data_IF_938175345983
#
_entry.id   IF_938175345983
#
_cell.length_a   1.000
_cell.length_b   1.000
_cell.length_c   1.000
_cell.angle_alpha   90.00
_cell.angle_beta   90.00
_cell.angle_gamma   90.00
#
_symmetry.space_group_name_H-M   'P 1'
#
loop_
_entity.id
_entity.type
_entity.pdbx_description
1 polymer ?
#
# COMPACT_ATOMS: atom_id res chain seq x y z
N UNK A 1 23.19 -6.48 2.95
CA UNK A 1 23.05 -6.08 1.73
C UNK A 1 24.70 -5.76 1.13
N UNK A 2 25.14 -5.96 0.36
CA UNK A 2 26.05 -5.63 -0.55
C UNK A 2 26.00 -4.29 -1.44
N UNK A 3 27.10 -3.67 -1.76
CA UNK A 3 27.18 -2.31 -1.98
C UNK A 3 26.35 -2.11 -3.58
N UNK A 4 26.33 -3.08 -4.24
CA UNK A 4 25.35 -2.80 -5.56
C UNK A 4 24.15 -3.49 -5.49
N UNK A 5 23.42 -3.96 -4.24
CA UNK A 5 22.37 -3.98 -3.76
C UNK A 5 22.16 -2.59 -2.90
N UNK A 6 22.34 -1.97 -2.73
CA UNK A 6 21.97 -0.81 -2.16
C UNK A 6 22.53 0.28 -3.17
N UNK A 7 23.10 0.68 -3.82
CA UNK A 7 22.76 1.60 -4.88
C UNK A 7 21.47 1.13 -5.76
N UNK A 8 21.25 -0.33 -6.36
CA UNK A 8 20.25 -0.21 -7.05
C UNK A 8 18.60 -0.26 -6.04
N UNK A 9 18.95 -0.42 -5.14
CA UNK A 9 17.64 -0.25 -3.82
C UNK A 9 17.46 1.53 -3.74
N UNK A 10 18.35 2.04 -3.69
CA UNK A 10 18.48 4.05 -3.74
C UNK A 10 18.13 3.92 -4.75
N UNK A 11 18.77 3.45 -6.14
CA UNK A 11 18.10 4.12 -7.36
C UNK A 11 16.74 3.85 -7.40
N UNK A 12 16.37 2.39 -7.58
CA UNK A 12 14.46 2.36 -7.47
C UNK A 12 13.92 3.41 -6.18
N UNK A 13 14.35 3.58 -4.95
CA UNK A 13 14.17 4.77 -4.67
C UNK A 13 13.44 5.88 -5.10
N UNK A 14 14.90 6.88 -5.71
CA UNK A 14 14.77 7.51 -6.20
C UNK A 14 13.56 7.56 -7.48
N UNK A 15 13.16 6.93 -8.01
CA UNK A 15 13.23 6.61 -9.39
C UNK A 15 11.38 6.87 -8.80
N UNK A 16 11.05 6.13 -7.84
CA UNK A 16 9.37 6.13 -7.02
C UNK A 16 9.28 7.06 -6.32
N UNK A 17 10.16 8.86 -6.24
CA UNK A 17 9.71 9.71 -5.84
C UNK A 17 10.19 9.82 -4.77
N UNK A 18 10.96 8.91 -3.86
CA UNK A 18 11.81 9.54 -2.70
C UNK A 18 13.14 10.66 -2.41
N UNK A 19 13.13 11.08 -0.91
CA UNK A 19 14.13 12.12 -1.19
C UNK A 19 15.39 11.37 -0.61
N UNK A 20 16.40 11.88 -0.54
CA UNK A 20 17.57 11.44 0.14
C UNK A 20 17.67 11.39 1.61
N UNK A 21 17.34 12.32 2.07
CA UNK A 21 16.91 12.23 4.07
C UNK A 21 16.02 11.20 4.00
N UNK A 22 15.14 10.74 3.34
CA UNK A 22 14.39 10.06 3.34
C UNK A 22 15.03 8.38 3.92
N UNK A 23 16.14 8.51 2.33
CA UNK A 23 16.55 6.65 2.44
C UNK A 23 17.58 6.99 3.33
N UNK A 24 18.37 8.04 3.57
CA UNK A 24 19.88 8.04 4.94
C UNK A 24 18.82 7.56 6.24
N UNK A 25 17.97 8.42 6.31
CA UNK A 25 17.34 7.87 7.95
C UNK A 25 16.78 6.01 7.77
N UNK A 26 16.00 5.50 6.93
CA UNK A 26 15.57 4.64 6.74
C UNK A 26 16.70 2.79 6.46
N UNK A 27 17.64 3.33 5.97
CA UNK A 27 18.73 2.35 5.98
C UNK A 27 19.30 2.73 7.18
N UNK A 28 19.31 3.73 8.32
CA UNK A 28 20.58 4.09 8.86
C UNK A 28 19.60 3.12 10.15
N UNK A 29 18.36 3.26 10.15
CA UNK A 29 17.39 2.31 11.10
C UNK A 29 17.72 0.86 11.03
N UNK A 30 17.80 0.47 9.54
CA UNK A 30 18.25 -1.03 9.66
C UNK A 30 19.46 -1.33 9.63
N UNK A 31 19.98 -0.65 10.35
CA UNK A 31 21.89 -0.59 10.55
C UNK A 31 22.48 -0.93 9.62
N UNK A 32 22.37 -0.67 8.45
CA UNK A 32 23.06 -0.33 7.64
C UNK A 32 24.53 1.48 7.64
N UNK A 33 25.08 0.89 7.13
CA UNK A 33 26.60 1.88 7.23
C UNK A 33 26.35 3.34 6.79
N UNK A 34 26.04 3.87 7.53
CA UNK A 34 25.97 5.42 6.98
C UNK A 34 27.39 5.81 6.34
N UNK A 35 28.54 5.39 6.29
CA UNK A 35 29.15 5.91 5.37
C UNK A 35 29.23 5.06 3.75
N UNK A 36 28.48 4.03 3.82
CA UNK A 36 28.30 3.34 2.55
C UNK A 36 26.88 3.94 1.67
N UNK A 37 25.69 4.64 2.77
CA UNK A 37 24.79 5.58 2.11
C UNK A 37 25.29 6.44 1.93
N UNK A 38 26.59 7.14 2.31
CA UNK A 38 26.12 8.51 1.50
C UNK A 38 27.53 8.44 0.79
N UNK A 39 27.98 7.03 0.28
CA UNK A 39 28.88 6.99 -0.93
C UNK A 39 27.75 6.83 -2.32
N UNK A 40 26.94 5.62 -2.06
CA UNK A 40 25.86 5.35 -3.33
C UNK A 40 25.24 6.44 -3.40
N UNK A 41 24.56 7.13 -2.61
CA UNK A 41 23.66 8.61 -3.05
C UNK A 41 24.19 9.32 -3.60
N UNK A 42 26.17 9.90 -3.65
CA UNK A 42 26.60 10.94 -3.59
C UNK A 42 26.87 10.28 -5.49
N UNK A 43 27.33 9.36 -5.76
CA UNK A 43 27.55 8.11 -6.78
C UNK A 43 26.13 8.39 -7.63
N UNK A 44 25.21 8.09 -7.50
CA UNK A 44 23.34 8.35 -7.92
C UNK A 44 23.34 9.98 -8.29
N UNK A 45 23.72 11.13 -7.30
CA UNK A 45 23.52 11.92 -8.18
C UNK A 45 24.47 12.26 -8.73
N UNK A 46 25.89 11.77 -9.01
CA UNK A 46 26.95 12.03 -10.46
C UNK A 46 26.32 11.63 -11.01
N UNK A 47 25.33 10.77 -11.47
CA UNK A 47 24.82 9.65 -12.28
C UNK A 47 23.54 10.90 -12.98
N UNK A 48 23.20 10.86 -11.92
CA UNK A 48 21.60 11.86 -12.46
C UNK A 48 22.37 13.57 -12.75
N UNK A 49 23.28 13.83 -12.26
CA UNK A 49 23.77 15.12 -12.83
C UNK A 49 23.99 15.21 -14.22
N UNK A 50 24.86 13.91 -14.91
CA UNK A 50 25.09 13.27 -16.22
C UNK A 50 24.21 13.28 -17.13
N UNK A 51 22.75 12.74 -16.64
CA UNK A 51 22.04 12.01 -17.24
C UNK A 51 21.07 13.37 -17.27
N UNK A 52 21.29 14.14 -16.54
CA UNK A 52 20.37 15.46 -16.76
C UNK A 52 20.69 16.61 -17.82
N UNK A 53 22.12 16.33 -17.70
CA UNK A 53 22.91 17.44 -18.82
C UNK A 53 22.71 17.11 -19.97
N UNK A 54 22.39 15.39 -20.45
CA UNK A 54 21.78 14.68 -21.53
C UNK A 54 20.37 14.93 -21.76
N UNK A 55 19.63 15.43 -20.97
CA UNK A 55 18.16 15.16 -20.89
C UNK A 55 17.69 16.97 -21.18
N UNK A 56 18.56 17.67 -20.67
CA UNK A 56 18.31 19.27 -21.31
C UNK A 56 17.93 19.94 -23.06
N UNK A 57 18.21 18.50 -23.54
CA UNK A 57 18.14 18.96 -24.97
C UNK A 57 16.76 18.43 -25.64
N UNK A 58 16.03 17.60 -24.78
CA UNK A 58 14.60 17.28 -25.35
C UNK A 58 13.28 16.96 -24.42
N UNK A 59 12.77 17.99 -24.44
CA UNK A 59 11.55 17.95 -24.29
C UNK A 59 10.32 19.42 -24.40
N UNK A 60 9.84 18.92 -25.37
CA UNK A 60 8.65 20.18 -25.50
C UNK A 60 6.83 19.30 -25.18
N UNK A 61 6.46 19.21 -24.09
CA UNK A 61 4.83 19.69 -24.52
C UNK A 61 3.97 17.81 -24.78
N UNK A 62 3.09 17.14 -23.79
CA UNK A 62 1.99 16.93 -24.21
C UNK A 62 0.76 16.49 -23.03
N UNK A 63 -0.25 17.57 -23.43
CA UNK A 63 -1.34 17.17 -22.29
C UNK A 63 -2.25 16.33 -22.77
N UNK A 64 -3.41 15.50 -22.76
CA UNK A 64 -4.75 15.17 -23.23
C UNK A 64 -5.48 14.56 -22.23
N UNK A 65 -6.71 14.66 -22.44
CA UNK A 65 -7.84 14.80 -21.51
C UNK A 65 -9.10 13.54 -22.14
N UNK A 66 -9.70 13.03 -21.35
CA UNK A 66 -11.10 12.36 -21.56
C UNK A 66 -11.76 11.61 -20.20
N UNK A 67 -12.93 11.81 -19.72
CA UNK A 67 -13.67 11.54 -18.56
C UNK A 67 -14.55 10.78 -18.49
N UNK A 68 -14.72 9.78 -17.04
CA UNK A 68 -16.00 9.53 -16.41
C UNK A 68 -15.96 9.36 -14.88
N UNK A 69 -16.86 9.87 -14.95
CA UNK A 69 -16.98 9.46 -12.98
C UNK A 69 -16.40 8.50 -12.35
N UNK A 70 -15.71 8.76 -11.41
CA UNK A 70 -15.04 8.48 -10.45
C UNK A 70 -15.58 9.63 -9.59
N UNK A 71 -15.97 8.89 -8.22
CA UNK A 71 -16.39 9.65 -6.83
C UNK A 71 -15.55 10.62 -6.63
N UNK A 72 -14.47 10.14 -6.53
CA UNK A 72 -13.32 11.64 -6.37
C UNK A 72 -12.18 11.50 -7.72
N UNK A 73 -13.19 12.76 -8.61
CA UNK A 73 -12.57 12.79 -10.12
C UNK A 73 -11.01 13.10 -10.78
N UNK A 74 -10.01 12.67 -9.65
CA UNK A 74 -8.74 13.15 -10.37
C UNK A 74 -7.76 11.73 -10.23
N UNK A 75 -8.21 10.16 -10.32
CA UNK A 75 -7.26 9.51 -10.48
C UNK A 75 -8.42 8.38 -11.28
N UNK A 76 -7.67 7.52 -12.61
CA UNK A 76 -8.24 6.61 -13.22
C UNK A 76 -8.28 5.72 -12.52
N UNK A 77 -9.10 4.93 -11.79
CA UNK A 77 -9.52 3.43 -11.00
C UNK A 77 -10.52 3.11 -12.06
N UNK A 78 -10.44 2.85 -13.45
CA UNK A 78 -11.51 2.33 -14.11
C UNK A 78 -11.39 0.52 -14.50
N UNK A 79 -9.92 0.63 -13.81
CA UNK A 79 -9.50 -1.20 -14.28
C UNK A 79 -10.55 -2.20 -13.10
N UNK A 80 -10.19 -3.51 -13.30
CA UNK A 80 -10.25 -4.22 -12.51
C UNK A 80 -9.06 -5.11 -11.89
N UNK A 81 -7.82 -4.83 -12.02
CA UNK A 81 -6.72 -5.19 -11.11
C UNK A 81 -5.35 -4.15 -10.92
N UNK A 82 -5.51 -4.52 -9.77
CA UNK A 82 -3.97 -3.42 -9.66
C UNK A 82 -2.64 -4.12 -8.98
N UNK A 83 -1.87 -3.85 -9.39
CA UNK A 83 -0.45 -3.91 -8.86
C UNK A 83 0.00 -2.87 -7.86
N UNK A 84 0.15 -3.94 -6.21
CA UNK A 84 0.56 -3.02 -5.23
C UNK A 84 1.77 -3.11 -4.96
N UNK A 85 3.11 -2.49 -4.84
CA UNK A 85 4.08 -2.57 -4.72
C UNK A 85 4.25 -1.71 -3.22
N UNK A 86 4.53 -2.71 -2.09
CA UNK A 86 5.05 -2.07 -0.55
C UNK A 86 6.48 -2.20 -0.85
N UNK A 87 7.00 -0.56 0.17
CA UNK A 87 8.33 -1.33 0.12
C UNK A 87 8.44 -0.76 1.78
N UNK A 88 8.56 -2.01 1.89
CA UNK A 88 8.92 -2.68 3.35
C UNK A 88 9.97 -1.11 4.35
N UNK A 89 10.45 -0.36 4.06
CA UNK A 89 11.70 0.33 4.32
C UNK A 89 10.97 1.30 5.12
N UNK A 90 9.66 1.88 4.43
CA UNK A 90 9.15 3.57 4.43
C UNK A 90 7.84 3.13 5.16
N UNK A 91 6.89 1.97 4.52
CA UNK A 91 5.50 1.72 4.75
C UNK A 91 4.51 2.87 4.07
N UNK A 92 4.93 2.45 2.73
CA UNK A 92 4.70 3.03 1.29
C UNK A 92 4.36 2.50 0.62
N UNK A 93 3.37 2.10 -0.20
CA UNK A 93 2.62 1.55 -1.03
C UNK A 93 2.96 2.55 -2.93
N UNK A 94 2.91 1.80 -3.68
CA UNK A 94 2.73 2.55 -5.24
C UNK A 94 1.75 1.73 -6.05
N UNK A 95 0.52 2.06 -6.25
CA UNK A 95 -0.22 1.40 -6.93
C UNK A 95 -0.45 1.66 -8.54
N UNK A 96 -0.26 0.25 -9.38
CA UNK A 96 -0.29 0.38 -10.49
C UNK A 96 -1.59 -0.10 -11.36
N UNK A 97 -1.74 0.38 -12.26
CA UNK A 97 -3.10 -0.37 -12.96
C UNK A 97 -2.75 -1.38 -14.00
N UNK A 98 -3.51 -1.93 -14.92
CA UNK A 98 -3.04 -3.04 -15.79
C UNK A 98 -2.05 -2.39 -16.96
N UNK A 99 -2.07 -1.67 -17.14
CA UNK A 99 -1.31 -0.76 -18.02
C UNK A 99 0.16 -0.01 -17.63
N UNK A 100 0.74 -0.43 -16.28
CA UNK A 100 1.82 -0.27 -15.81
C UNK A 100 1.59 1.20 -15.30
N UNK A 101 0.74 2.04 -15.27
CA UNK A 101 0.00 3.42 -14.87
C UNK A 101 0.45 3.32 -13.64
N UNK A 102 0.86 4.42 -12.96
CA UNK A 102 1.01 4.64 -11.38
C UNK A 102 0.30 5.61 -11.17
N UNK A 103 -1.05 5.28 -10.55
CA UNK A 103 -2.27 5.63 -10.38
C UNK A 103 -2.60 6.18 -8.88
N UNK A 104 -2.06 5.38 -7.78
CA UNK A 104 -2.19 5.64 -6.39
C UNK A 104 -0.95 5.72 -6.13
N UNK A 105 -0.26 6.67 -5.32
CA UNK A 105 0.73 6.56 -3.94
C UNK A 105 0.21 6.44 -2.11
N UNK A 106 0.40 5.39 -1.24
CA UNK A 106 -0.19 5.56 -0.46
C UNK A 106 1.11 5.82 0.98
N UNK A 107 1.23 6.59 1.95
CA UNK A 107 2.10 6.69 3.25
C UNK A 107 1.71 6.75 4.15
N UNK A 108 2.02 5.61 4.99
CA UNK A 108 1.60 5.60 6.48
C UNK A 108 2.54 6.69 7.15
N UNK A 109 1.73 7.50 8.00
CA UNK A 109 1.94 8.67 8.79
C UNK A 109 1.64 8.19 10.13
N UNK A 110 2.55 7.33 10.54
CA UNK A 110 2.49 7.09 12.15
C UNK A 110 3.20 8.45 13.06
N UNK A 111 2.04 8.91 13.35
CA UNK A 111 2.06 10.27 13.94
C UNK A 111 2.31 9.76 15.70
N UNK A 112 2.45 10.26 16.56
CA UNK A 112 2.39 9.99 17.84
C UNK A 112 1.10 10.14 18.66
N UNK A 113 0.13 10.39 18.28
CA UNK A 113 -1.27 10.56 18.25
C UNK A 113 -2.44 10.55 17.37
N UNK A 114 -1.69 10.23 15.94
CA UNK A 114 -2.74 10.55 14.48
C UNK A 114 -2.10 9.44 14.06
N UNK A 115 -3.02 7.97 13.12
CA UNK A 115 -2.39 7.15 12.58
C UNK A 115 -3.21 7.74 11.06
N UNK A 116 -2.52 8.29 10.09
CA UNK A 116 -2.64 8.95 8.80
C UNK A 116 -2.45 8.29 7.62
N UNK A 117 -3.03 7.63 6.96
CA UNK A 117 -2.76 6.96 5.42
C UNK A 117 -3.07 7.54 3.90
N UNK A 118 -2.90 9.06 3.73
CA UNK A 118 -3.02 9.64 2.85
C UNK A 118 -2.79 8.60 1.68
N UNK A 119 -3.76 9.00 0.63
CA UNK A 119 -3.67 8.25 -0.88
C UNK A 119 -3.48 9.63 -1.65
N UNK A 120 -2.53 9.56 -2.58
CA UNK A 120 -2.11 10.39 -3.16
C UNK A 120 -2.16 10.18 -4.90
N UNK A 121 -2.47 10.94 -5.63
CA UNK A 121 -2.07 10.44 -7.14
C UNK A 121 -0.70 10.72 -7.76
N UNK A 122 -0.60 10.42 -9.06
CA UNK A 122 0.96 10.50 -9.82
C UNK A 122 1.75 11.64 -9.07
N UNK A 123 0.73 13.31 -9.09
CA UNK A 123 1.60 14.52 -9.20
C UNK A 123 1.68 14.76 -7.50
N UNK A 124 1.27 13.98 -6.80
CA UNK A 124 1.46 13.75 -4.72
C UNK A 124 0.29 15.07 -4.17
N UNK A 125 -0.26 14.72 -4.83
CA UNK A 125 -1.57 15.45 -4.34
C UNK A 125 -2.84 14.51 -3.66
N UNK A 126 -3.00 14.93 -2.76
CA UNK A 126 -3.81 13.71 -1.56
C UNK A 126 -5.39 14.13 -2.52
N UNK A 127 -5.41 12.85 -2.24
CA UNK A 127 -6.93 12.63 -2.93
C UNK A 127 -8.39 12.43 -1.64
N UNK A 128 -7.75 11.21 -1.05
CA UNK A 128 -8.54 10.55 0.16
C UNK A 128 -7.77 10.21 1.38
N UNK A 129 -7.78 9.95 2.43
CA UNK A 129 -7.09 9.61 3.49
C UNK A 129 -7.60 8.63 4.73
N UNK A 130 -7.18 7.55 5.41
CA UNK A 130 -7.65 6.65 6.23
C UNK A 130 -7.16 7.69 7.53
N UNK A 131 -8.22 7.50 8.68
CA UNK A 131 -7.71 8.14 9.19
C UNK A 131 -8.21 7.52 10.83
N UNK A 132 -7.70 7.22 11.55
CA UNK A 132 -8.47 6.48 12.62
C UNK A 132 -9.42 7.76 13.62
N UNK A 133 -10.29 7.29 13.57
CA UNK A 133 -11.75 7.88 14.15
C UNK A 133 -10.92 8.34 15.88
N UNK A 134 -11.35 9.63 15.79
CA UNK A 134 -11.31 10.12 17.34
C UNK A 134 -12.66 10.24 18.46
N UNK A 135 -13.76 9.97 17.53
CA UNK A 135 -14.99 10.19 18.02
C UNK A 135 -16.05 9.17 18.34
N UNK A 136 -15.31 7.75 17.92
CA UNK A 136 -16.69 6.58 18.69
C UNK A 136 -15.14 5.92 19.60
N UNK A 137 -15.33 5.30 20.66
CA UNK A 137 -15.03 5.02 21.86
C UNK A 137 -14.73 3.62 22.25
N UNK A 138 -13.41 3.44 21.86
CA UNK A 138 -12.49 1.77 22.47
C UNK A 138 -13.07 1.05 21.16
N UNK A 139 -12.40 1.48 19.76
CA UNK A 139 -12.84 0.15 18.61
C UNK A 139 -11.68 -0.20 17.64
N UNK A 140 -10.71 0.65 17.52
CA UNK A 140 -9.43 0.55 16.81
C UNK A 140 -9.96 0.59 15.15
N UNK A 141 -11.39 1.01 14.84
CA UNK A 141 -11.89 1.97 13.58
C UNK A 141 -11.00 2.86 13.01
N UNK A 142 -11.45 2.74 12.03
CA UNK A 142 -10.70 3.71 11.08
C UNK A 142 -11.58 4.18 9.61
N UNK A 143 -11.60 5.28 9.15
CA UNK A 143 -12.62 6.03 8.28
C UNK A 143 -11.55 6.50 6.72
N UNK A 144 -12.27 6.04 5.96
CA UNK A 144 -11.59 6.89 4.16
C UNK A 144 -12.73 7.73 4.19
N UNK A 145 -11.87 9.30 4.65
CA UNK A 145 -12.05 10.17 4.12
C UNK A 145 -11.92 10.63 2.74
N UNK A 146 -12.46 11.23 1.85
CA UNK A 146 -12.34 12.21 0.36
C UNK A 146 -12.06 13.74 0.83
N UNK A 147 -10.41 13.99 0.35
CA UNK A 147 -9.64 15.52 0.52
C UNK A 147 -10.99 16.61 0.33
N UNK A 148 -11.58 16.96 -0.75
CA UNK A 148 -12.09 17.19 -1.33
C UNK A 148 -13.09 18.06 -0.36
N UNK A 149 -14.31 17.02 0.02
CA UNK A 149 -15.48 16.82 0.35
C UNK A 149 -15.33 17.35 1.90
N UNK A 150 -14.18 16.38 2.43
CA UNK A 150 -13.72 15.10 3.82
C UNK A 150 -15.19 14.89 3.89
N UNK A 151 -16.03 14.44 3.24
CA UNK A 151 -17.13 13.16 3.56
C UNK A 151 -16.12 11.59 3.76
N UNK A 152 -17.33 11.17 4.51
CA UNK A 152 -16.62 9.62 4.82
C UNK A 152 -17.45 8.92 4.10
N UNK A 153 -15.91 8.31 3.08
CA UNK A 153 -16.36 7.05 2.17
C UNK A 153 -16.56 5.47 2.40
N UNK A 154 -15.87 4.87 3.42
CA UNK A 154 -16.50 3.48 3.84
C UNK A 154 -15.36 3.70 5.59
N UNK A 155 -16.19 3.07 6.67
CA UNK A 155 -15.93 2.77 7.38
C UNK A 155 -15.06 1.43 7.97
N UNK A 156 -13.72 1.10 8.30
CA UNK A 156 -12.82 -0.10 8.66
C UNK A 156 -13.06 -0.26 10.01
N UNK A 157 -13.78 -1.14 10.61
CA UNK A 157 -14.38 -1.53 11.08
C UNK A 157 -13.36 -3.20 11.40
N UNK A 158 -12.32 -3.41 12.80
CA UNK A 158 -11.75 -4.30 13.81
C UNK A 158 -12.66 -4.94 14.80
N UNK A 159 -13.08 -6.36 14.12
CA UNK A 159 -13.51 -7.07 15.12
C UNK A 159 -12.36 -8.22 15.65
N UNK A 160 -12.60 -7.88 16.49
CA UNK A 160 -11.83 -8.92 17.89
C UNK A 160 -12.82 -10.09 18.13
N UNK A 161 -12.29 -11.24 17.30
CA UNK A 161 -12.77 -12.72 17.50
C UNK A 161 -11.63 -13.07 18.04
N UNK A 162 -11.85 -14.20 19.03
CA UNK A 162 -10.89 -15.22 20.08
C UNK A 162 -9.85 -15.44 19.85
N UNK A 163 -9.82 -15.50 18.38
CA UNK A 163 -8.49 -16.24 17.60
C UNK A 163 -7.74 -15.51 16.40
N UNK A 164 -9.34 -14.61 15.69
CA UNK A 164 -8.38 -14.20 14.34
C UNK A 164 -8.96 -12.72 14.16
N UNK A 165 -8.08 -11.87 13.00
CA UNK A 165 -8.32 -10.44 12.85
C UNK A 165 -9.41 -10.43 11.69
N UNK A 166 -10.68 -10.09 11.70
CA UNK A 166 -11.36 -10.11 10.70
C UNK A 166 -11.29 -8.24 10.36
N UNK A 167 -11.63 -7.76 9.68
CA UNK A 167 -11.80 -6.49 9.36
C UNK A 167 -13.45 -6.23 8.56
N UNK A 168 -13.91 -5.54 8.43
CA UNK A 168 -15.51 -5.22 7.94
C UNK A 168 -15.25 -4.09 7.14
N UNK A 169 -15.97 -3.84 6.20
CA UNK A 169 -16.29 -2.64 5.38
C UNK A 169 -17.98 -1.84 5.83
N UNK A 170 -17.79 -1.23 6.39
CA UNK A 170 -19.32 -0.41 6.45
C UNK A 170 -19.52 0.58 5.93
N UNK A 171 -20.77 0.96 5.78
CA UNK A 171 -21.59 2.60 5.71
C UNK A 171 -21.22 3.84 6.56
N UNK A 172 -20.68 4.38 5.89
CA UNK A 172 -19.89 5.27 7.46
C UNK A 172 -21.35 6.43 7.81
N UNK A 173 -22.27 6.42 7.34
CA UNK A 173 -23.75 6.81 7.62
C UNK A 173 -24.82 6.02 9.02
N UNK A 174 -24.83 4.57 8.24
CA UNK A 174 -25.84 3.87 8.68
C UNK A 174 -24.98 2.57 9.55
N UNK A 175 -23.82 2.63 9.21
CA UNK A 175 -23.25 1.29 10.02
C UNK A 175 -23.05 -0.04 9.56
N UNK A 176 -24.05 -0.04 8.17
CA UNK A 176 -24.17 -1.18 7.86
C UNK A 176 -22.76 -2.11 7.44
N UNK A 177 -22.83 -3.11 7.61
CA UNK A 177 -21.93 -4.13 7.20
C UNK A 177 -22.21 -4.26 5.00
N UNK A 178 -21.28 -3.55 4.90
CA UNK A 178 -21.21 -3.77 3.25
C UNK A 178 -20.32 -5.22 2.80
N UNK A 179 -19.49 -5.40 3.53
CA UNK A 179 -18.29 -6.32 2.85
C UNK A 179 -17.17 -6.71 4.49
N UNK A 180 -16.92 -7.61 4.09
CA UNK A 180 -15.85 -8.56 5.06
C UNK A 180 -14.23 -8.50 4.37
N UNK A 181 -13.31 -8.77 5.13
CA UNK A 181 -12.20 -8.98 4.69
C UNK A 181 -11.23 -10.14 5.49
N UNK A 182 -11.05 -11.26 4.75
CA UNK A 182 -10.37 -12.42 5.34
C UNK A 182 -9.56 -12.93 4.51
N UNK A 183 -8.59 -13.56 5.34
CA UNK A 183 -7.32 -14.78 5.41
C UNK A 183 -8.34 -15.53 4.46
N UNK A 184 -7.72 -16.00 3.39
CA UNK A 184 -7.83 -16.89 2.35
C UNK A 184 -7.23 -18.63 2.73
N UNK A 185 -6.01 -18.28 3.38
CA UNK A 185 -5.10 -19.00 3.65
C UNK A 185 -4.93 -20.06 4.88
N UNK A 186 -6.90 -19.87 5.72
CA UNK A 186 -6.11 -20.54 7.28
C UNK A 186 -5.80 -21.54 7.58
N UNK A 187 -5.01 -22.34 6.71
CA UNK A 187 -4.66 -23.79 6.59
C UNK A 187 -2.87 -23.74 7.11
N UNK A 188 -2.59 -22.42 6.24
CA UNK A 188 -1.14 -21.99 6.37
C UNK A 188 -0.19 -21.27 7.46
N UNK A 189 -1.55 -20.38 7.86
CA UNK A 189 -1.22 -20.07 9.05
C UNK A 189 -0.66 -20.70 10.44
N UNK A 190 -1.32 -21.73 10.59
CA UNK A 190 -1.15 -23.18 11.31
C UNK A 190 0.21 -23.76 11.07
N UNK A 191 0.60 -24.03 9.90
CA UNK A 191 2.17 -24.20 9.38
C UNK A 191 3.01 -23.21 9.50
N UNK A 192 2.30 -22.03 9.53
CA UNK A 192 3.69 -20.98 9.59
C UNK A 192 4.27 -21.09 11.15
N UNK A 193 3.28 -21.61 12.20
CA UNK A 193 3.34 -21.84 13.41
C UNK A 193 3.94 -23.05 14.09
N UNK A 194 3.92 -23.97 13.08
CA UNK A 194 4.49 -25.14 13.30
C UNK A 194 6.28 -25.26 12.61
N UNK A 195 6.22 -24.36 11.57
CA UNK A 195 7.76 -24.30 11.44
C UNK A 195 8.86 -23.60 11.93
N UNK A 196 8.52 -23.02 13.43
CA UNK A 196 9.32 -22.83 14.65
C UNK A 196 9.73 -24.16 15.75
N UNK A 197 8.97 -25.05 15.17
CA UNK A 197 9.44 -26.37 15.65
C UNK A 197 10.26 -27.41 14.77
N UNK A 198 10.77 -27.16 13.73
CA UNK A 198 11.60 -27.73 12.62
C UNK A 198 12.77 -27.58 13.11
N UNK A 199 13.98 -28.12 13.85
CA UNK A 199 15.24 -27.62 14.35
C UNK A 199 15.83 -28.05 12.75
N UNK A 200 16.77 -27.01 11.90
CA UNK A 200 17.29 -27.04 10.83
C UNK A 200 16.64 -26.62 9.82
N UNK A 201 15.75 -25.92 9.60
CA UNK A 201 14.83 -24.90 8.13
C UNK A 201 13.92 -23.78 9.18
N UNK A 202 14.82 -23.25 10.09
CA UNK A 202 14.11 -21.26 10.34
C UNK A 202 13.60 -20.90 9.17
N UNK A 203 12.48 -20.22 8.43
CA UNK A 203 11.82 -19.32 8.00
C UNK A 203 11.32 -19.85 6.64
N UNK A 204 11.56 -21.10 6.07
CA UNK A 204 10.51 -21.20 5.30
C UNK A 204 9.23 -20.86 4.61
N UNK A 205 8.70 -20.90 5.78
CA UNK A 205 7.31 -20.82 5.94
C UNK A 205 6.83 -19.20 5.84
N UNK A 206 8.11 -18.58 6.10
CA UNK A 206 7.77 -17.05 6.63
C UNK A 206 7.72 -16.12 5.21
N UNK A 207 7.58 -16.73 4.06
CA UNK A 207 7.61 -16.34 2.53
C UNK A 207 6.37 -16.65 2.01
N UNK A 208 5.63 -17.48 2.39
CA UNK A 208 4.01 -17.56 1.78
C UNK A 208 3.39 -16.08 1.92
N UNK A 209 3.13 -15.84 0.64
CA UNK A 209 2.17 -14.58 0.53
C UNK A 209 0.91 -14.90 1.22
N UNK A 210 0.84 -13.63 1.61
CA UNK A 210 -0.59 -13.56 2.74
C UNK A 210 -1.90 -13.38 1.24
N UNK A 211 -2.88 -14.18 0.89
CA UNK A 211 -4.03 -14.26 0.37
C UNK A 211 -5.32 -13.67 0.87
N UNK A 212 -5.83 -12.18 1.06
CA UNK A 212 -6.90 -11.96 1.65
C UNK A 212 -8.08 -11.84 0.20
N UNK A 213 -9.34 -12.03 0.67
CA UNK A 213 -10.51 -11.99 0.21
C UNK A 213 -11.50 -11.11 0.80
N UNK A 214 -12.10 -10.29 -0.19
CA UNK A 214 -13.05 -9.10 0.35
C UNK A 214 -14.63 -9.98 -0.70
N UNK A 215 -15.17 -10.31 0.63
CA UNK A 215 -16.67 -10.77 0.98
C UNK A 215 -18.03 -10.10 0.42
N UNK A 216 -18.94 -10.08 -0.30
CA UNK A 216 -20.29 -9.28 0.25
C UNK A 216 -20.54 -9.83 1.47
N UNK A 217 -21.80 -9.40 2.25
CA UNK A 217 -22.23 -9.46 3.19
C UNK A 217 -23.49 -11.22 3.04
N UNK A 218 -23.45 -11.34 1.97
CA UNK A 218 -23.96 -13.11 0.87
C UNK A 218 -22.91 -13.81 0.88
N UNK A 219 -21.73 -13.51 1.12
CA UNK A 219 -20.78 -14.21 0.93
C UNK A 219 -19.96 -14.08 -0.89
N UNK A 220 -20.60 -13.41 -1.24
CA UNK A 220 -19.89 -13.41 -2.66
C UNK A 220 -18.60 -12.78 -3.07
N UNK A 221 -17.55 -12.99 -3.65
CA UNK A 221 -16.67 -12.85 -3.72
C UNK A 221 -16.57 -10.78 -4.81
N UNK A 222 -16.04 -10.05 -4.16
CA UNK A 222 -15.85 -8.58 -4.43
C UNK A 222 -14.48 -8.62 -4.97
N UNK A 223 -13.32 -8.97 -4.26
CA UNK A 223 -12.04 -8.45 -4.47
C UNK A 223 -11.08 -9.63 -3.82
N UNK A 224 -9.92 -9.20 -4.73
CA UNK A 224 -8.94 -10.60 -3.97
C UNK A 224 -7.87 -9.59 -3.99
N UNK A 225 -6.93 -9.82 -2.77
CA UNK A 225 -5.39 -9.47 -2.91
C UNK A 225 -4.75 -10.72 -2.69
N UNK A 226 -4.14 -10.87 -3.81
CA UNK A 226 -2.69 -11.89 -3.81
C UNK A 226 -1.20 -11.42 -3.79
N UNK A 227 -0.71 -11.62 -2.30
CA UNK A 227 0.87 -11.95 -2.55
C UNK A 227 1.81 -12.86 -3.71
N UNK A 228 2.64 -11.96 -4.53
CA UNK A 228 3.51 -12.21 -5.48
C UNK A 228 4.46 -12.82 -4.85
N UNK A 229 5.15 -14.60 -4.89
CA UNK A 229 5.92 -15.15 -4.12
C UNK A 229 7.13 -14.17 -4.75
N UNK A 230 7.74 -13.22 -4.23
CA UNK A 230 8.94 -12.10 -4.69
C UNK A 230 10.05 -11.65 -3.51
N UNK A 231 10.58 -11.93 -3.27
CA UNK A 231 11.60 -10.95 -2.50
C UNK A 231 11.55 -9.30 -2.69
N UNK A 232 10.47 -8.49 -3.42
CA UNK A 232 9.84 -7.46 -3.38
C UNK A 232 8.18 -7.88 -2.79
N UNK A 233 7.86 -6.85 -1.99
CA UNK A 233 6.43 -6.90 -0.91
C UNK A 233 5.32 -6.69 -2.30
N UNK A 234 5.11 -7.66 -3.34
CA UNK A 234 3.82 -7.08 -4.32
C UNK A 234 2.91 -7.81 -4.42
N UNK A 235 1.72 -7.41 -4.22
CA UNK A 235 0.54 -7.34 -4.20
C UNK A 235 -0.24 -7.47 -5.55
N UNK A 236 -1.11 -8.21 -5.97
CA UNK A 236 -2.15 -8.39 -6.61
C UNK A 236 -3.51 -8.23 -6.14
N UNK A 237 -4.22 -6.77 -6.55
CA UNK A 237 -5.59 -6.90 -6.26
C UNK A 237 -6.70 -6.87 -7.16
N UNK A 238 -7.23 -8.27 -7.18
CA UNK A 238 -7.87 -8.28 -8.88
C UNK A 238 -8.98 -8.03 -7.57
N UNK A 239 -10.49 -7.30 -8.20
CA UNK A 239 -11.63 -7.02 -8.16
C UNK A 239 -12.56 -7.70 -9.37
N UNK A 240 -13.65 -8.16 -9.05
CA UNK A 240 -14.97 -8.51 -9.50
C UNK A 240 -15.90 -7.34 -10.49
N UNK A 241 -16.14 -7.51 -11.10
CA UNK A 241 -16.78 -6.75 -11.98
C UNK A 241 -18.46 -6.74 -11.21
N UNK A 242 -19.17 -6.98 -10.88
CA UNK A 242 -20.15 -7.02 -10.47
C UNK A 242 -20.14 -7.22 -8.84
N UNK A 243 -19.80 -5.74 -8.42
CA UNK A 243 -19.82 -5.43 -6.83
C UNK A 243 -20.84 -3.93 -6.64
N UNK A 244 -21.21 -3.47 -5.62
CA UNK A 244 -21.72 -2.10 -5.34
C UNK A 244 -20.50 -1.31 -4.25
N UNK A 245 -19.30 -1.60 -3.99
CA UNK A 245 -18.21 -1.05 -3.38
C UNK A 245 -17.43 -0.05 -4.32
N UNK A 246 -16.76 1.25 -3.81
CA UNK A 246 -16.23 2.09 -5.08
C UNK A 246 -15.02 1.39 -4.86
N UNK A 247 -13.84 1.40 -5.95
CA UNK A 247 -12.45 0.79 -5.28
C UNK A 247 -11.52 1.46 -4.60
N UNK A 248 -12.38 3.14 -4.59
CA UNK A 248 -11.04 3.77 -3.35
C UNK A 248 -11.41 3.23 -2.04
N UNK A 249 -12.35 2.41 -1.61
CA UNK A 249 -12.60 1.94 -1.07
C UNK A 249 -12.23 0.34 -0.63
N UNK A 250 -12.10 -0.17 -1.81
CA UNK A 250 -11.73 -1.66 -2.21
C UNK A 250 -9.67 -1.74 -1.78
N UNK A 251 -9.15 -0.59 -2.57
CA UNK A 251 -7.74 -0.31 -2.47
C UNK A 251 -7.47 0.40 -1.61
N UNK A 252 -8.05 0.89 -0.37
CA UNK A 252 -7.75 2.00 0.58
C UNK A 252 -7.89 0.69 2.09
N UNK A 253 -8.84 0.12 1.69
CA UNK A 253 -9.01 -1.12 2.75
C UNK A 253 -8.22 -2.01 2.68
N UNK A 254 -8.04 -2.62 1.40
CA UNK A 254 -6.13 -3.88 1.33
C UNK A 254 -5.30 -2.87 1.91
N UNK A 255 -4.49 -1.82 1.53
CA UNK A 255 -3.76 -1.57 2.10
C UNK A 255 -3.86 -0.65 3.44
N UNK A 256 -5.10 -0.15 3.84
CA UNK A 256 -4.97 0.01 5.46
C UNK A 256 -4.98 -1.20 5.96
N UNK A 257 -5.71 -2.12 5.98
CA UNK A 257 -5.56 -3.28 6.36
C UNK A 257 -4.09 -4.26 6.97
N UNK A 258 -3.38 -4.48 5.98
CA UNK A 258 -1.92 -4.27 5.29
C UNK A 258 -1.17 -3.47 6.39
N UNK A 259 -1.05 -2.07 6.01
CA UNK A 259 -0.74 -1.14 7.23
C UNK A 259 -0.78 -1.15 8.34
N UNK A 260 -1.89 -1.68 9.05
CA UNK A 260 -2.58 -1.23 10.61
C UNK A 260 -2.24 -3.04 11.02
N UNK A 261 -2.51 -4.06 10.53
CA UNK A 261 -2.30 -5.44 10.82
C UNK A 261 -0.73 -5.79 11.19
N UNK A 262 0.13 -4.92 10.27
CA UNK A 262 1.55 -4.75 10.45
C UNK A 262 2.52 -5.75 10.64
N UNK A 263 3.97 -5.97 9.80
CA UNK A 263 4.85 -6.57 10.16
C UNK A 263 5.62 -6.70 11.49
#
# INVERSE_FOLDING_TARGET
>A
MNEQEIEQFIEDCLRDGYTVEELQRALTEKGVDEAKIEEAVSDLKRKMEQENASRENKKTMSRGQSAHEDIIGKIDLTGDSYEIKQRFLFNRYNIYNSRDELVLKAKQKILKFKEEIPFMNSEDEVIFQVKADRIVDMGGDYTVFDEETGDPIIMLDRTYTLLRHRWQLRDPETEELLAKVQSQNENIELLRGIGNLVPYFPNFFAFIPHTYGIESREGEKIAELEGQFSIRDIYELNIEKKHSLPKEALISGAIAIDALEGN
#
